data_IF_351326097164
#
_entry.id   IF_351326097164
#
_cell.length_a   1.000
_cell.length_b   1.000
_cell.length_c   1.000
_cell.angle_alpha   90.00
_cell.angle_beta   90.00
_cell.angle_gamma   90.00
#
_symmetry.space_group_name_H-M   'P 1'
#
loop_
_entity.id
_entity.type
_entity.pdbx_description
1 polymer ?
#
# COMPACT_ATOMS: atom_id res chain seq x y z
N UNK A 1 -4.13 8.29 28.59
CA UNK A 1 -4.17 7.37 27.43
C UNK A 1 -5.84 7.00 27.45
N UNK A 2 -6.22 7.01 26.39
CA UNK A 2 -8.14 7.54 26.12
C UNK A 2 -8.71 5.51 26.45
N UNK A 3 -7.81 4.92 26.48
CA UNK A 3 -7.62 3.25 26.15
C UNK A 3 -8.80 2.84 24.75
N UNK A 4 -8.85 3.36 23.60
CA UNK A 4 -9.71 3.55 22.61
C UNK A 4 -8.65 3.62 21.32
N UNK A 5 -8.97 2.93 20.60
CA UNK A 5 -8.23 3.00 18.92
C UNK A 5 -9.25 3.73 17.92
N UNK A 6 -9.05 4.83 17.66
CA UNK A 6 -10.04 5.68 17.17
C UNK A 6 -10.26 5.28 15.53
N UNK A 7 -11.25 5.23 14.88
CA UNK A 7 -11.07 4.42 13.58
C UNK A 7 -10.36 4.89 12.74
N UNK A 8 -9.38 6.74 12.82
CA UNK A 8 -8.26 6.91 12.23
C UNK A 8 -7.22 6.55 12.34
N UNK A 9 -7.05 5.79 12.87
CA UNK A 9 -5.58 5.19 13.74
C UNK A 9 -5.77 3.75 13.18
N UNK A 10 -7.28 3.18 12.80
CA UNK A 10 -7.27 1.81 11.86
C UNK A 10 -6.65 2.39 10.48
N UNK A 11 -7.40 3.19 9.98
CA UNK A 11 -7.41 3.72 8.76
C UNK A 11 -5.98 4.21 8.25
N UNK A 12 -4.89 4.90 9.01
CA UNK A 12 -3.64 5.16 8.80
C UNK A 12 -2.97 4.01 8.47
N UNK A 13 -3.21 2.85 9.97
CA UNK A 13 -2.35 1.49 9.91
C UNK A 13 -2.42 0.55 8.99
N UNK A 14 -4.23 0.75 8.68
CA UNK A 14 -4.41 0.24 6.82
C UNK A 14 -3.72 0.57 5.60
N UNK A 15 -3.41 2.02 5.33
CA UNK A 15 -2.75 2.86 4.46
C UNK A 15 -1.40 2.34 4.78
N UNK A 16 -0.67 2.21 5.71
CA UNK A 16 0.98 1.83 5.70
C UNK A 16 0.79 0.55 5.38
N UNK A 17 0.28 -0.69 5.95
CA UNK A 17 -0.08 -1.65 5.48
C UNK A 17 0.24 -2.31 4.23
N UNK A 18 -1.16 -1.46 3.62
CA UNK A 18 -1.55 -1.47 1.93
C UNK A 18 0.06 -0.85 1.72
N UNK A 19 0.40 0.08 1.95
CA UNK A 19 1.88 0.46 0.74
C UNK A 19 2.79 -0.74 1.27
N UNK A 20 3.00 -1.27 2.19
CA UNK A 20 3.95 -2.00 2.56
C UNK A 20 3.68 -3.27 1.30
N UNK A 21 2.57 -4.01 1.46
CA UNK A 21 1.92 -4.96 0.72
C UNK A 21 2.03 -4.28 -0.96
N UNK A 22 1.94 -3.61 -1.26
CA UNK A 22 1.84 -2.86 -2.49
C UNK A 22 3.50 -2.65 -3.09
N UNK A 23 4.41 -2.41 -2.49
CA UNK A 23 5.42 -2.53 -3.04
C UNK A 23 6.54 -4.29 -2.84
N UNK A 24 5.95 -4.59 -1.61
CA UNK A 24 6.26 -6.01 -1.26
C UNK A 24 6.12 -6.96 -2.48
N UNK A 25 4.94 -6.49 -3.16
CA UNK A 25 4.29 -7.26 -4.33
C UNK A 25 5.35 -6.98 -5.73
N UNK A 26 5.82 -5.59 -5.93
CA UNK A 26 6.99 -5.07 -6.93
C UNK A 26 8.36 -6.18 -6.59
N UNK A 27 8.54 -6.14 -5.37
CA UNK A 27 9.93 -6.17 -4.69
C UNK A 27 9.99 -8.03 -5.09
N UNK A 28 8.82 -8.90 -4.95
CA UNK A 28 8.90 -10.30 -5.43
C UNK A 28 9.00 -10.53 -6.71
N UNK A 29 9.10 -9.46 -7.80
CA UNK A 29 9.53 -9.54 -9.07
C UNK A 29 11.20 -9.95 -9.23
N UNK A 30 11.98 -9.18 -8.23
CA UNK A 30 13.18 -9.39 -8.22
C UNK A 30 13.74 -10.99 -7.94
N UNK A 31 12.71 -11.18 -7.38
CA UNK A 31 13.18 -13.29 -6.74
C UNK A 31 12.47 -14.07 -7.58
N UNK A 32 11.54 -13.48 -8.98
CA UNK A 32 10.52 -14.43 -9.65
C UNK A 32 11.40 -15.97 -9.95
N UNK A 33 12.94 -15.46 -10.32
CA UNK A 33 13.36 -16.83 -10.90
C UNK A 33 13.94 -18.04 -9.96
N UNK A 34 14.04 -17.00 -8.78
CA UNK A 34 14.74 -17.97 -7.34
C UNK A 34 13.28 -18.60 -6.87
N UNK A 35 12.35 -17.91 -6.64
CA UNK A 35 11.26 -18.19 -5.81
C UNK A 35 10.76 -19.56 -7.17
N UNK A 36 10.57 -19.54 -8.28
CA UNK A 36 10.10 -20.60 -9.49
C UNK A 36 11.33 -21.54 -9.39
N UNK A 37 12.33 -21.84 -9.65
CA UNK A 37 13.81 -22.57 -9.19
C UNK A 37 13.82 -23.43 -8.11
N UNK A 38 12.99 -22.89 -6.84
CA UNK A 38 13.10 -23.38 -5.46
C UNK A 38 11.87 -23.68 -5.11
N UNK A 39 10.91 -23.55 -5.53
CA UNK A 39 9.41 -24.16 -5.46
C UNK A 39 8.66 -22.57 -4.73
N UNK A 40 9.15 -21.35 -4.42
CA UNK A 40 8.65 -20.70 -3.33
C UNK A 40 7.19 -20.05 -4.32
N UNK A 41 6.37 -19.77 -3.46
CA UNK A 41 5.28 -18.93 -3.74
C UNK A 41 4.53 -17.66 -3.70
N UNK A 42 5.74 -16.85 -3.94
CA UNK A 42 5.51 -15.55 -4.51
C UNK A 42 4.46 -15.46 -5.32
N UNK A 43 3.27 -14.33 -5.37
CA UNK A 43 2.76 -13.71 -6.13
C UNK A 43 2.82 -13.78 -7.70
N UNK A 44 3.78 -13.14 -7.92
CA UNK A 44 4.71 -13.00 -9.46
C UNK A 44 4.92 -14.78 -10.21
N UNK A 45 5.43 -15.83 -9.08
CA UNK A 45 5.99 -17.15 -9.62
C UNK A 45 4.73 -17.64 -9.38
N UNK A 46 3.34 -17.50 -8.30
CA UNK A 46 2.13 -18.25 -8.61
C UNK A 46 1.39 -17.12 -9.73
N UNK A 47 1.07 -16.32 -10.03
CA UNK A 47 -0.15 -15.55 -10.87
C UNK A 47 0.61 -15.19 -12.31
N UNK A 48 1.70 -15.26 -12.13
CA UNK A 48 2.51 -14.12 -13.16
C UNK A 48 2.85 -12.55 -12.68
N UNK A 49 3.81 -12.44 -13.89
CA UNK A 49 4.33 -10.78 -13.25
C UNK A 49 2.90 -9.48 -13.69
N UNK A 50 2.07 -9.99 -14.59
CA UNK A 50 1.16 -8.83 -14.39
C UNK A 50 0.19 -8.78 -13.11
N UNK A 51 -0.48 -10.34 -12.49
CA UNK A 51 -0.90 -9.72 -11.45
C UNK A 51 -0.27 -9.19 -10.23
N UNK A 52 1.33 -9.14 -10.10
CA UNK A 52 2.22 -8.64 -8.74
C UNK A 52 1.79 -7.05 -9.46
N UNK A 53 1.98 -6.58 -10.50
CA UNK A 53 1.40 -4.74 -10.97
C UNK A 53 -0.23 -4.45 -10.24
N UNK A 54 -0.90 -5.42 -11.20
CA UNK A 54 -2.74 -5.26 -10.83
C UNK A 54 -2.73 -4.87 -9.12
N UNK A 55 -1.99 -6.08 -8.46
CA UNK A 55 -2.30 -5.78 -7.16
C UNK A 55 -1.70 -4.91 -6.24
N UNK A 56 -0.03 -4.72 -6.94
CA UNK A 56 0.49 -3.49 -6.44
C UNK A 56 -0.13 -2.30 -6.14
N UNK A 57 -0.78 -2.02 -7.67
CA UNK A 57 -1.70 -0.71 -7.82
C UNK A 57 -2.98 -0.79 -7.55
N UNK A 58 -3.14 -1.81 -7.00
CA UNK A 58 -4.71 -1.86 -6.01
C UNK A 58 -4.62 -1.43 -4.72
N UNK A 59 -3.75 -1.92 -4.14
CA UNK A 59 -3.01 -1.97 -3.01
C UNK A 59 -2.80 -0.31 -2.63
N UNK A 60 -1.95 0.37 -3.86
CA UNK A 60 -1.33 1.86 -3.51
C UNK A 60 -2.36 2.82 -3.75
N UNK A 61 -3.66 2.19 -4.34
CA UNK A 61 -5.05 2.99 -4.57
C UNK A 61 -5.73 3.05 -3.09
N UNK A 62 -5.71 1.94 -2.73
CA UNK A 62 -6.16 1.75 -1.34
C UNK A 62 -5.57 2.49 -0.26
N UNK A 63 -4.21 2.39 -0.48
CA UNK A 63 -3.30 3.39 0.28
C UNK A 63 -3.66 4.79 0.56
N UNK A 64 -4.09 5.25 -0.73
CA UNK A 64 -4.14 7.34 -1.26
C UNK A 64 -5.54 6.94 -0.15
N UNK A 65 -6.48 6.37 -0.73
CA UNK A 65 -8.16 6.58 -0.07
C UNK A 65 -8.01 6.56 1.37
N UNK A 66 -7.29 5.75 2.04
CA UNK A 66 -7.18 5.29 3.77
C UNK A 66 -6.29 7.25 3.36
N UNK A 67 -5.95 7.13 3.47
CA UNK A 67 -5.03 8.64 3.65
C UNK A 67 -5.99 9.71 3.64
N UNK A 68 -6.61 9.59 2.71
CA UNK A 68 -7.84 10.76 2.51
C UNK A 68 -8.52 10.54 3.28
N UNK A 69 -9.07 9.38 3.69
CA UNK A 69 -10.36 9.41 4.89
C UNK A 69 -9.58 9.37 6.40
N UNK A 70 -8.36 9.26 6.68
CA UNK A 70 -7.56 9.67 7.88
C UNK A 70 -7.99 11.03 7.80
N UNK A 71 -7.31 11.92 6.59
CA UNK A 71 -7.39 13.27 6.97
C UNK A 71 -8.68 13.92 6.86
N UNK A 72 -10.04 13.22 6.12
CA UNK A 72 -11.15 13.95 6.57
C UNK A 72 -11.53 13.84 8.12
N UNK A 73 -11.03 12.31 8.61
CA UNK A 73 -11.53 12.10 10.27
C UNK A 73 -10.51 13.06 11.27
N UNK A 74 -9.60 13.52 11.08
CA UNK A 74 -8.48 14.75 12.12
C UNK A 74 -8.96 15.86 11.55
N UNK A 75 -8.73 17.20 12.45
CA UNK A 75 -8.52 18.35 12.67
C UNK A 75 -6.74 18.35 12.01
N UNK A 76 -6.52 18.35 10.85
CA UNK A 76 -5.31 18.26 9.50
C UNK A 76 -5.30 19.93 8.96
N UNK A 77 -3.91 20.44 8.64
CA UNK A 77 -3.66 21.17 7.95
C UNK A 77 -3.31 21.37 6.85
N UNK A 78 -2.95 21.70 5.86
CA UNK A 78 -2.63 21.91 4.52
C UNK A 78 -1.47 21.04 4.13
N UNK A 79 -0.57 20.90 5.16
CA UNK A 79 0.85 20.12 5.00
C UNK A 79 0.39 18.87 4.08
N UNK A 80 -0.63 18.18 5.31
CA UNK A 80 -0.91 16.94 5.40
C UNK A 80 -1.37 16.34 3.71
N UNK A 81 -2.37 17.70 3.70
CA UNK A 81 -3.01 17.29 2.15
C UNK A 81 -1.83 17.62 0.76
N UNK A 82 -0.92 18.64 1.39
CA UNK A 82 0.11 18.34 -0.14
C UNK A 82 1.15 17.07 0.47
N UNK A 83 0.93 16.23 1.65
CA UNK A 83 1.71 14.92 1.59
C UNK A 83 1.15 13.84 1.02
N UNK A 84 -0.54 14.30 1.47
CA UNK A 84 -1.34 12.93 0.48
C UNK A 84 -1.03 13.31 -1.50
N UNK A 85 -1.10 14.59 -1.93
CA UNK A 85 -0.87 14.41 -3.09
C UNK A 85 0.57 14.27 -3.57
N UNK A 86 1.16 14.18 -2.90
CA UNK A 86 2.41 13.84 -3.47
C UNK A 86 2.65 11.99 -3.29
N UNK A 87 2.47 11.27 -2.34
CA UNK A 87 2.08 10.28 -2.38
C UNK A 87 1.14 9.93 -3.51
N UNK A 88 0.16 10.46 -4.15
CA UNK A 88 -0.91 10.05 -4.64
C UNK A 88 -0.28 9.68 -6.41
N UNK A 89 0.25 11.42 -6.26
CA UNK A 89 1.65 11.49 -7.55
C UNK A 89 2.71 10.56 -7.96
N UNK A 90 3.10 10.07 -6.34
CA UNK A 90 4.20 8.82 -6.52
C UNK A 90 3.95 7.67 -6.94
N UNK A 91 2.45 7.56 -6.61
CA UNK A 91 2.02 5.88 -6.91
C UNK A 91 1.12 6.06 -8.20
N UNK A 92 1.37 6.75 -8.95
CA UNK A 92 0.10 6.80 -10.37
C UNK A 92 0.24 5.98 -11.43
N UNK A 93 1.74 5.16 -11.08
CA UNK A 93 1.91 4.11 -12.51
C UNK A 93 1.16 3.08 -12.47
#
# INVERSE_FOLDING_TARGET
ITNTLPWEAWALGGAVALWVAGFDLLYALFDLDVDRTQGLHSVPARYGVAAAFWGARACHALTVLLLILTGLGLSVGAFYWTGVAAVAALLAY
#
